data_IF_482612443475
#
_entry.id   IF_482612443475
#
_cell.length_a   1.000
_cell.length_b   1.000
_cell.length_c   1.000
_cell.angle_alpha   90.00
_cell.angle_beta   90.00
_cell.angle_gamma   90.00
#
_symmetry.space_group_name_H-M   'P 1'
#
loop_
_entity.id
_entity.type
_entity.pdbx_description
1 polymer ?
#
# COMPACT_ATOMS: atom_id res chain seq x y z
N UNK A 1 3.04 9.94 -8.17
CA UNK A 1 2.25 9.81 -8.39
C UNK A 1 1.31 9.00 -7.54
N UNK A 2 0.27 9.84 -6.79
CA UNK A 2 -0.34 8.91 -5.92
C UNK A 2 -1.67 8.66 -6.55
N UNK A 3 -2.31 7.69 -6.59
CA UNK A 3 -3.65 7.24 -7.18
C UNK A 3 -4.88 7.37 -6.27
N UNK A 4 -5.91 7.33 -7.34
CA UNK A 4 -7.15 7.23 -6.62
C UNK A 4 -7.14 6.53 -5.53
N UNK A 5 -8.13 6.21 -4.38
CA UNK A 5 -8.25 4.54 -3.27
C UNK A 5 -9.15 4.53 -3.75
N UNK A 6 -8.99 3.45 -5.11
CA UNK A 6 -9.78 2.43 -5.68
C UNK A 6 -8.94 1.41 -6.18
N UNK A 7 -9.45 0.25 -6.21
CA UNK A 7 -9.24 -0.68 -7.00
C UNK A 7 -9.01 -1.00 -8.25
N UNK A 8 -8.01 0.29 -8.71
CA UNK A 8 -7.76 0.07 -10.45
C UNK A 8 -6.50 0.52 -10.96
N UNK A 9 -5.94 -0.82 -11.51
CA UNK A 9 -4.51 -0.81 -12.15
C UNK A 9 -5.15 -0.33 -13.25
N UNK A 10 -3.90 0.71 -13.36
CA UNK A 10 -3.58 1.81 -14.81
C UNK A 10 -2.61 0.48 -15.91
N UNK A 11 -3.36 0.77 -16.80
CA UNK A 11 -3.19 -0.52 -18.17
C UNK A 11 -2.23 -0.37 -18.66
N UNK A 12 -0.84 0.59 -18.57
CA UNK A 12 0.44 0.57 -18.68
C UNK A 12 1.62 -0.20 -17.71
N UNK A 13 0.96 -0.45 -16.36
CA UNK A 13 0.95 -1.37 -15.24
C UNK A 13 1.52 -2.63 -16.00
N UNK A 14 3.15 -3.21 -15.64
CA UNK A 14 3.43 -4.69 -16.31
C UNK A 14 4.31 -5.30 -14.77
N UNK A 15 4.12 -4.69 -13.87
CA UNK A 15 4.99 -5.29 -12.51
C UNK A 15 4.15 -4.49 -11.43
N UNK A 16 3.94 -5.04 -10.27
CA UNK A 16 3.24 -4.61 -8.81
C UNK A 16 4.56 -5.06 -7.76
N UNK A 17 4.44 -4.15 -7.14
CA UNK A 17 5.55 -4.25 -6.04
C UNK A 17 4.60 -3.50 -5.09
N UNK A 18 4.55 -4.57 -3.71
CA UNK A 18 3.79 -4.69 -2.67
C UNK A 18 4.84 -4.63 -1.83
N UNK A 19 4.34 -3.11 -1.00
CA UNK A 19 4.93 -2.68 0.20
C UNK A 19 4.29 -2.87 1.28
N UNK A 20 4.54 -3.61 1.96
CA UNK A 20 4.13 -4.11 4.01
C UNK A 20 4.11 -3.19 4.78
N UNK A 21 3.30 -3.17 5.85
CA UNK A 21 3.17 -2.47 6.98
C UNK A 21 4.51 -2.36 7.57
N UNK A 22 5.25 -3.40 7.71
CA UNK A 22 6.77 -3.61 8.04
C UNK A 22 8.20 -3.26 7.67
N UNK A 23 7.44 -2.77 6.23
CA UNK A 23 8.58 -2.32 4.89
C UNK A 23 8.67 -1.20 4.58
N UNK A 24 8.34 -0.22 5.42
CA UNK A 24 8.51 1.23 5.00
C UNK A 24 10.01 1.80 5.15
N UNK A 25 10.92 1.69 4.37
CA UNK A 25 12.15 1.98 4.51
C UNK A 25 12.69 2.56 3.12
N UNK A 26 12.17 3.67 2.99
CA UNK A 26 12.53 4.79 1.97
C UNK A 26 13.92 4.82 1.16
N UNK A 27 15.21 4.19 2.02
CA UNK A 27 16.23 3.83 1.47
C UNK A 27 16.51 2.92 0.58
N UNK A 28 15.25 1.91 0.40
CA UNK A 28 15.68 0.39 0.29
C UNK A 28 15.99 0.76 -1.32
N UNK A 29 16.71 0.08 -2.28
CA UNK A 29 17.27 -0.07 -3.68
C UNK A 29 16.27 -0.06 -4.46
N UNK A 30 14.50 -0.32 -3.81
CA UNK A 30 13.66 -0.31 -5.19
C UNK A 30 13.56 0.95 -5.93
N UNK A 31 13.40 2.20 -4.54
CA UNK A 31 13.02 3.27 -4.76
C UNK A 31 14.02 4.12 -5.29
N UNK A 32 14.93 4.06 -5.93
CA UNK A 32 16.50 4.40 -6.53
C UNK A 32 15.48 5.02 -8.19
N UNK A 33 15.25 3.95 -8.77
CA UNK A 33 14.97 4.05 -9.97
C UNK A 33 13.60 4.20 -10.17
N UNK A 34 13.16 5.06 -11.54
CA UNK A 34 11.50 5.14 -11.18
C UNK A 34 10.84 4.83 -13.05
N UNK A 35 10.23 3.66 -12.37
CA UNK A 35 9.52 3.19 -13.85
C UNK A 35 8.27 3.08 -13.73
N UNK A 36 7.53 4.15 -15.11
CA UNK A 36 6.46 3.98 -15.20
C UNK A 36 5.52 2.64 -15.40
N UNK A 37 6.62 1.54 -15.56
CA UNK A 37 5.40 0.28 -15.68
C UNK A 37 5.69 -0.47 -14.19
N UNK A 38 5.46 0.15 -13.41
CA UNK A 38 5.91 -0.40 -12.01
C UNK A 38 4.83 0.27 -11.30
N UNK A 39 3.83 -0.58 -10.51
CA UNK A 39 2.95 -0.16 -9.22
C UNK A 39 3.23 -0.40 -8.15
N UNK A 40 3.77 0.58 -7.06
CA UNK A 40 3.77 0.32 -5.77
C UNK A 40 2.50 0.23 -5.21
N UNK A 41 1.58 -0.52 -4.48
CA UNK A 41 0.49 -0.64 -3.50
C UNK A 41 0.99 -1.16 -2.30
N UNK A 42 0.04 -0.50 -1.30
CA UNK A 42 0.05 -0.32 -0.37
C UNK A 42 -1.12 -0.53 0.66
N UNK A 43 -1.73 -1.59 0.69
CA UNK A 43 -3.33 -1.73 1.50
C UNK A 43 -3.03 -2.05 2.69
N UNK A 44 -4.25 -1.38 3.67
CA UNK A 44 -4.39 -1.09 5.25
C UNK A 44 -5.93 -2.87 4.67
N UNK A 45 -5.61 -3.96 5.83
CA UNK A 45 -6.63 -5.27 5.43
C UNK A 45 -6.82 -5.52 6.89
N UNK A 46 -8.28 -6.02 6.97
CA UNK A 46 -8.73 -5.95 8.45
C UNK A 46 -8.37 -7.43 8.81
N UNK A 47 -7.81 -7.96 8.07
CA UNK A 47 -6.89 -9.94 8.35
C UNK A 47 -5.87 -9.26 9.37
N UNK A 48 -5.07 -8.44 9.04
CA UNK A 48 -4.15 -8.06 9.50
C UNK A 48 -4.13 -7.04 10.64
N UNK A 49 -5.41 -7.00 11.23
CA UNK A 49 -5.70 -6.07 12.40
C UNK A 49 -6.02 -7.59 13.27
N UNK A 50 -6.81 -8.62 12.94
CA UNK A 50 -8.14 -9.00 13.45
C UNK A 50 -6.97 -10.55 13.77
N UNK A 51 -6.01 -11.04 13.24
CA UNK A 51 -5.61 -12.41 13.71
C UNK A 51 -4.90 -12.28 15.00
N UNK A 52 -4.74 -11.30 16.12
CA UNK A 52 -4.49 -11.33 17.41
C UNK A 52 -4.57 -9.89 17.85
N UNK A 53 -4.93 -9.84 19.38
CA UNK A 53 -5.39 -8.50 20.19
C UNK A 53 -4.15 -7.47 19.97
N UNK A 54 -4.12 -7.08 19.28
CA UNK A 54 -3.29 -5.71 18.93
C UNK A 54 -3.83 -4.52 19.71
N UNK A 55 -2.67 -3.78 20.47
CA UNK A 55 -2.93 -2.67 20.95
C UNK A 55 -3.37 -1.63 19.85
N UNK A 56 -4.72 -0.71 20.22
CA UNK A 56 -5.04 0.28 19.32
C UNK A 56 -4.47 1.14 18.57
N UNK A 57 -2.95 2.00 19.81
CA UNK A 57 -1.99 2.64 19.21
C UNK A 57 -1.02 1.98 18.34
N UNK A 58 -0.70 0.57 18.23
CA UNK A 58 -0.12 -0.39 17.62
C UNK A 58 -0.79 -0.07 15.64
N UNK A 59 -1.92 -0.41 15.75
CA UNK A 59 -2.83 -0.38 14.26
C UNK A 59 -3.03 1.16 13.88
N UNK A 60 -3.13 2.18 14.93
CA UNK A 60 -3.39 3.62 14.15
C UNK A 60 -1.98 3.88 13.84
N UNK A 61 -0.67 3.55 14.84
CA UNK A 61 0.71 3.91 14.39
C UNK A 61 0.90 3.48 12.79
N UNK A 62 0.55 1.87 12.09
CA UNK A 62 1.04 1.13 11.19
C UNK A 62 0.51 2.12 10.00
N UNK A 63 -1.12 2.40 10.15
CA UNK A 63 -1.37 2.99 9.33
C UNK A 63 -1.24 4.45 9.14
N UNK A 64 -0.70 5.18 9.79
CA UNK A 64 -0.28 6.17 9.68
C UNK A 64 0.88 6.21 8.88
N UNK A 65 1.83 5.62 9.11
CA UNK A 65 2.96 5.14 8.61
C UNK A 65 3.75 5.21 7.67
N UNK A 66 1.89 3.85 7.08
CA UNK A 66 1.82 3.39 5.82
C UNK A 66 1.77 4.81 4.99
N UNK A 67 0.85 5.43 5.09
CA UNK A 67 0.00 6.09 4.48
C UNK A 67 0.74 7.63 3.79
N UNK A 68 1.46 8.05 5.26
CA UNK A 68 2.58 9.05 4.91
C UNK A 68 3.94 8.32 4.15
N UNK A 69 3.99 6.78 4.02
CA UNK A 69 5.04 6.42 3.45
C UNK A 69 4.36 6.28 1.93
N UNK A 70 3.50 6.51 1.29
CA UNK A 70 2.61 6.06 0.38
C UNK A 70 2.46 7.49 -0.44
N UNK A 71 2.59 8.73 0.74
CA UNK A 71 2.85 10.46 0.21
C UNK A 71 3.83 10.31 -0.27
N UNK A 72 5.22 10.13 0.64
CA UNK A 72 6.16 10.20 0.49
C UNK A 72 6.98 9.77 -0.48
N UNK A 73 6.79 8.33 -1.07
CA UNK A 73 7.48 7.55 -2.24
C UNK A 73 6.28 8.59 -3.51
N UNK A 74 4.92 8.53 -3.91
CA UNK A 74 4.55 9.18 -4.47
C UNK A 74 4.98 10.50 -4.95
N UNK A 75 5.65 11.58 -3.85
CA UNK A 75 5.96 12.75 -4.03
C UNK A 75 7.29 12.69 -4.87
N UNK A 76 7.93 11.47 -4.85
CA UNK A 76 9.43 11.21 -5.56
C UNK A 76 9.11 10.64 -6.77
N UNK A 77 7.95 10.68 -7.40
CA UNK A 77 7.56 10.25 -8.47
C UNK A 77 7.25 8.92 -8.86
N UNK A 78 7.42 8.25 -8.07
CA UNK A 78 6.53 6.52 -8.35
C UNK A 78 5.25 6.72 -8.39
N UNK A 79 4.63 5.60 -9.06
CA UNK A 79 3.12 5.17 -9.35
C UNK A 79 3.11 4.79 -7.99
N UNK A 80 1.99 5.19 -7.21
CA UNK A 80 1.70 4.41 -5.82
C UNK A 80 -0.12 4.11 -5.76
N UNK A 81 -0.43 2.74 -5.19
CA UNK A 81 -1.64 2.87 -4.71
C UNK A 81 -2.07 2.43 -3.54
N UNK A 82 -2.80 3.80 -2.25
CA UNK A 82 -2.89 3.19 -1.22
C UNK A 82 -4.10 2.96 -1.07
N UNK A 83 -4.57 1.47 -0.69
CA UNK A 83 -5.60 1.35 -0.40
C UNK A 83 -5.78 1.24 1.10
N UNK A 84 -7.00 2.11 1.34
CA UNK A 84 -7.03 2.40 3.12
C UNK A 84 -8.42 1.11 3.30
N UNK A 85 -8.40 1.11 4.81
CA UNK A 85 -9.43 -0.14 5.27
C UNK A 85 -11.23 0.30 4.81
N UNK A 86 -11.49 1.39 4.33
CA UNK A 86 -12.62 1.78 3.54
C UNK A 86 -12.88 1.03 2.10
N UNK A 87 -11.50 1.26 1.19
CA UNK A 87 -11.04 0.58 0.07
C UNK A 87 -11.36 -0.55 0.66
N UNK A 88 -10.29 -1.55 1.06
CA UNK A 88 -10.89 -2.69 1.23
C UNK A 88 -11.68 -3.41 2.22
N UNK A 89 -12.38 -2.85 2.79
CA UNK A 89 -13.66 -3.41 3.74
C UNK A 89 -14.59 -4.25 2.50
N UNK A 90 -14.79 -4.23 1.33
CA UNK A 90 -15.11 -5.18 0.59
C UNK A 90 -14.47 -6.42 0.64
N UNK A 91 -13.45 -6.65 0.74
CA UNK A 91 -12.38 -8.10 0.68
C UNK A 91 -11.99 -8.36 1.81
N UNK A 92 -12.30 -9.78 1.82
CA UNK A 92 -11.97 -10.32 3.28
C UNK A 92 -10.88 -10.77 3.86
N UNK A 93 -9.76 -10.65 2.81
CA UNK A 93 -8.73 -11.35 2.80
C UNK A 93 -7.51 -10.83 1.48
N UNK A 94 -6.12 -10.75 1.40
CA UNK A 94 -5.40 -10.10 0.27
C UNK A 94 -5.69 -11.41 -1.03
N UNK A 95 -5.96 -12.37 -0.61
CA UNK A 95 -6.50 -13.05 -2.25
C UNK A 95 -7.62 -12.86 -2.75
N UNK A 96 -8.63 -12.49 -2.28
CA UNK A 96 -10.13 -11.47 -2.54
C UNK A 96 -9.78 -10.68 -3.09
N UNK A 97 -8.84 -9.87 -2.22
CA UNK A 97 -8.62 -8.55 -3.27
C UNK A 97 -7.91 -8.54 -4.52
N UNK A 98 -7.55 -10.03 -4.81
CA UNK A 98 -6.42 -9.92 -6.05
C UNK A 98 -6.38 -10.95 -7.18
N UNK A 99 -7.27 -11.42 -6.74
CA UNK A 99 -8.44 -12.08 -7.70
C UNK A 99 -9.96 -11.74 -8.20
#
# INVERSE_FOLDING_TARGET
MLLENTVTVPSNTKRIRWILGDQLALSHSWFEQKDEAVLYVIAELRQETDYAPHHSQKVCAFFAAMRNFADNLASLGHRVLHLDLDATAPFKDLLTLIT
#
